data_IF_931181316970
#
_entry.id   IF_931181316970
#
_cell.length_a   1.000
_cell.length_b   1.000
_cell.length_c   1.000
_cell.angle_alpha   90.00
_cell.angle_beta   90.00
_cell.angle_gamma   90.00
#
_symmetry.space_group_name_H-M   'P 1'
#
loop_
_entity.id
_entity.type
_entity.pdbx_description
1 polymer ?
#
# COMPACT_ATOMS: atom_id res chain seq x y z
N UNK A 1 18.35 5.30 0.89
CA UNK A 1 18.83 3.93 0.40
C UNK A 1 20.43 3.95 -0.17
N UNK A 2 21.08 3.06 0.71
CA UNK A 2 22.40 2.68 0.00
C UNK A 2 22.51 2.22 -1.39
N UNK A 3 23.70 2.70 -1.93
CA UNK A 3 24.29 2.08 -3.49
C UNK A 3 24.27 0.29 -3.35
N UNK A 4 23.89 0.17 -2.26
CA UNK A 4 24.31 -1.38 -2.43
C UNK A 4 23.15 -2.11 -2.38
N UNK A 5 22.28 -1.81 -2.04
CA UNK A 5 20.72 -2.05 -1.55
C UNK A 5 20.10 -1.64 -3.17
N UNK A 6 20.45 -1.13 -3.78
CA UNK A 6 19.69 -0.96 -5.07
C UNK A 6 20.51 -2.02 -5.97
N UNK A 7 21.54 -2.28 -5.92
CA UNK A 7 22.45 -3.68 -6.53
C UNK A 7 21.52 -4.91 -6.34
N UNK A 8 21.08 -4.98 -5.23
CA UNK A 8 20.56 -6.45 -4.59
C UNK A 8 19.23 -6.43 -5.55
N UNK A 9 18.38 -5.04 -5.24
CA UNK A 9 17.04 -5.56 -5.69
C UNK A 9 16.84 -5.91 -7.15
N UNK A 10 18.10 -5.10 -8.25
CA UNK A 10 17.80 -5.31 -10.01
C UNK A 10 18.38 -6.85 -9.89
N UNK A 11 19.30 -6.91 -9.70
CA UNK A 11 20.40 -8.23 -9.51
C UNK A 11 19.23 -9.50 -9.00
N UNK A 12 18.53 -9.66 -8.41
CA UNK A 12 17.47 -10.54 -8.10
C UNK A 12 16.46 -10.28 -9.01
N UNK A 13 15.39 -9.35 -8.73
CA UNK A 13 14.58 -9.33 -10.13
C UNK A 13 15.20 -10.17 -11.33
N UNK A 14 16.16 -9.87 -12.08
CA UNK A 14 16.88 -10.30 -13.25
C UNK A 14 16.99 -11.77 -13.10
N UNK A 15 17.61 -12.17 -12.03
CA UNK A 15 17.95 -13.87 -12.04
C UNK A 15 16.39 -14.30 -11.68
N UNK A 16 15.40 -14.30 -11.03
CA UNK A 16 14.19 -14.70 -11.00
C UNK A 16 13.51 -14.77 -12.13
N UNK A 17 13.35 -13.68 -13.10
CA UNK A 17 13.03 -13.43 -14.87
C UNK A 17 13.35 -14.79 -15.36
N UNK A 18 15.05 -14.71 -15.21
CA UNK A 18 15.31 -16.17 -15.44
C UNK A 18 15.01 -17.44 -15.34
N UNK A 19 15.14 -17.41 -14.09
CA UNK A 19 14.61 -18.87 -13.62
C UNK A 19 12.70 -19.48 -14.06
N UNK A 20 12.00 -18.30 -14.05
CA UNK A 20 10.41 -18.48 -14.37
C UNK A 20 10.51 -18.43 -16.08
N UNK A 21 11.48 -19.04 -16.36
CA UNK A 21 11.53 -20.04 -18.08
C UNK A 21 10.69 -18.36 -18.86
N UNK A 22 11.18 -18.06 -20.07
CA UNK A 22 11.15 -17.67 -20.83
C UNK A 22 9.18 -17.54 -21.92
N UNK A 23 8.23 -17.14 -21.69
CA UNK A 23 7.46 -17.25 -23.07
C UNK A 23 5.97 -17.23 -22.48
N UNK A 24 5.69 -17.40 -21.26
CA UNK A 24 4.44 -17.45 -20.80
C UNK A 24 3.79 -16.27 -19.74
N UNK A 25 4.41 -15.67 -18.81
CA UNK A 25 3.99 -14.87 -18.30
C UNK A 25 3.63 -13.58 -18.38
N UNK A 26 4.01 -12.50 -19.71
CA UNK A 26 3.81 -11.27 -19.87
C UNK A 26 2.22 -10.65 -20.10
N UNK A 27 1.41 -11.76 -19.43
CA UNK A 27 0.08 -11.30 -19.67
C UNK A 27 -0.54 -11.21 -18.01
N UNK A 28 -0.17 -11.42 -16.99
CA UNK A 28 0.08 -10.92 -15.71
C UNK A 28 0.69 -10.98 -14.99
N UNK A 29 1.00 -9.34 -14.32
CA UNK A 29 2.00 -8.81 -13.58
C UNK A 29 1.45 -10.23 -12.60
N UNK A 30 2.73 -10.17 -11.86
CA UNK A 30 3.17 -11.16 -10.85
C UNK A 30 3.26 -10.02 -9.71
N UNK A 31 2.56 -10.25 -8.38
CA UNK A 31 3.28 -9.95 -7.21
C UNK A 31 4.57 -10.63 -6.85
N UNK A 32 5.72 -9.75 -7.02
CA UNK A 32 6.98 -10.65 -6.96
C UNK A 32 7.27 -10.42 -5.43
N UNK A 33 7.36 -11.41 -4.62
CA UNK A 33 8.13 -10.99 -3.24
C UNK A 33 9.56 -12.52 -3.39
N UNK A 34 10.14 -12.03 -2.32
CA UNK A 34 11.36 -12.73 -1.96
C UNK A 34 11.25 -13.22 -1.34
N UNK A 35 12.67 -14.20 -1.21
CA UNK A 35 13.00 -15.17 0.04
C UNK A 35 12.46 -14.66 1.44
N UNK A 36 11.19 -15.77 2.03
CA UNK A 36 10.96 -15.66 3.57
C UNK A 36 12.05 -15.62 4.14
N UNK A 37 12.21 -14.77 5.24
CA UNK A 37 13.18 -14.94 6.58
C UNK A 37 12.01 -14.47 7.99
N UNK A 38 12.52 -15.17 9.23
CA UNK A 38 11.96 -14.81 10.37
C UNK A 38 12.12 -13.55 10.45
N UNK A 39 11.33 -12.70 11.10
CA UNK A 39 11.32 -11.36 11.62
C UNK A 39 12.09 -11.71 13.22
N UNK A 40 13.55 -10.69 12.73
CA UNK A 40 14.33 -10.52 14.01
C UNK A 40 13.36 -10.66 15.66
N UNK A 41 14.47 -11.30 16.46
CA UNK A 41 13.96 -10.88 18.06
C UNK A 41 14.11 -8.97 18.48
N UNK A 42 13.21 -8.74 19.12
CA UNK A 42 12.51 -9.55 20.16
C UNK A 42 11.43 -9.85 19.85
N UNK A 43 10.47 -9.56 18.32
CA UNK A 43 9.31 -9.94 17.64
C UNK A 43 9.09 -11.22 17.39
N UNK A 44 9.78 -12.53 17.32
CA UNK A 44 10.16 -13.76 17.11
C UNK A 44 10.73 -14.17 17.97
N UNK A 45 10.56 -14.82 19.18
CA UNK A 45 10.83 -15.49 20.29
C UNK A 45 10.94 -17.42 21.00
N UNK A 46 11.14 -17.61 21.95
CA UNK A 46 10.64 -19.10 21.75
C UNK A 46 8.92 -18.98 22.39
N UNK A 47 8.41 -18.44 22.05
CA UNK A 47 7.13 -18.11 22.07
C UNK A 47 6.10 -17.86 20.75
N UNK A 48 5.07 -18.45 20.54
CA UNK A 48 4.53 -18.47 19.57
C UNK A 48 3.68 -16.86 19.05
N UNK A 49 3.90 -16.81 17.85
CA UNK A 49 4.35 -15.21 17.37
C UNK A 49 2.90 -15.19 16.39
N UNK A 50 1.65 -14.52 16.16
CA UNK A 50 0.76 -14.24 14.86
C UNK A 50 -0.08 -12.97 14.70
N UNK A 51 -0.91 -13.17 13.70
CA UNK A 51 -1.54 -11.64 13.75
C UNK A 51 -0.94 -10.27 13.63
N UNK A 52 -0.22 -10.35 12.83
CA UNK A 52 0.50 -9.24 12.56
C UNK A 52 -0.48 -7.95 12.04
N UNK A 53 0.02 -6.74 12.86
CA UNK A 53 -0.52 -5.79 11.76
C UNK A 53 0.85 -4.56 11.74
N UNK A 54 0.78 -3.67 10.94
CA UNK A 54 1.94 -2.64 11.36
C UNK A 54 1.06 -0.93 11.03
N UNK A 55 1.75 -0.13 11.84
CA UNK A 55 1.00 1.39 11.77
C UNK A 55 1.41 2.10 10.55
N UNK A 56 0.46 3.05 10.31
CA UNK A 56 0.87 3.84 8.61
C UNK A 56 2.01 4.32 8.28
N UNK A 57 2.32 4.75 9.53
CA UNK A 57 4.49 5.51 9.77
C UNK A 57 5.45 4.56 10.12
N UNK A 58 4.91 2.76 9.64
CA UNK A 58 5.50 1.86 10.34
C UNK A 58 6.43 1.69 11.50
N UNK A 59 5.68 2.42 12.31
CA UNK A 59 6.80 2.79 13.54
C UNK A 59 5.69 2.17 15.12
N UNK A 60 5.00 1.30 14.91
CA UNK A 60 4.02 0.33 15.72
C UNK A 60 3.76 -1.19 15.27
N UNK A 61 4.08 -2.08 15.71
CA UNK A 61 3.55 -3.23 14.97
C UNK A 61 3.10 -4.02 16.27
N UNK A 62 1.62 -4.65 15.98
CA UNK A 62 0.94 -5.06 16.67
C UNK A 62 0.28 -6.72 16.43
N UNK A 63 0.79 -7.15 17.31
CA UNK A 63 0.69 -8.93 17.11
C UNK A 63 0.06 -9.85 18.45
N UNK A 64 0.07 -10.71 18.23
CA UNK A 64 -0.70 -11.50 19.12
C UNK A 64 0.86 -12.80 19.67
N UNK A 65 1.14 -12.75 20.78
CA UNK A 65 2.11 -13.67 21.57
C UNK A 65 1.50 -14.15 22.62
N UNK A 66 2.14 -15.39 23.07
CA UNK A 66 2.19 -16.08 24.52
C UNK A 66 3.26 -15.73 25.17
N UNK A 67 3.98 -15.00 25.34
CA UNK A 67 5.59 -14.71 25.38
C UNK A 67 5.61 -14.39 27.43
N UNK A 68 4.17 -14.40 27.70
CA UNK A 68 4.62 -14.58 29.18
C UNK A 68 3.72 -15.59 30.16
N UNK A 69 3.98 -16.52 29.26
CA UNK A 69 3.08 -17.56 29.51
C UNK A 69 1.46 -17.32 29.46
N UNK A 70 0.71 -18.25 29.56
CA UNK A 70 -0.50 -18.53 29.72
C UNK A 70 -1.27 -17.89 30.98
N UNK A 71 -0.95 -16.65 31.43
CA UNK A 71 -1.77 -16.42 32.60
C UNK A 71 -2.89 -16.30 33.19
N UNK A 72 -3.40 -16.00 34.31
CA UNK A 72 -4.56 -16.54 34.94
C UNK A 72 -5.92 -15.82 33.78
N UNK A 73 -5.50 -15.42 32.68
CA UNK A 73 -6.10 -15.24 31.46
C UNK A 73 -4.81 -15.48 30.75
N UNK A 74 -5.37 -17.32 30.17
CA UNK A 74 -4.68 -17.70 29.13
C UNK A 74 -5.20 -17.59 27.92
N UNK A 75 -4.90 -16.36 26.97
CA UNK A 75 -4.67 -16.56 25.78
C UNK A 75 -3.44 -15.66 24.99
N UNK A 76 -3.30 -15.25 24.05
CA UNK A 76 -2.51 -14.95 23.39
C UNK A 76 -2.73 -13.26 23.37
N UNK A 77 -1.91 -12.89 24.31
CA UNK A 77 -2.10 -11.27 24.90
C UNK A 77 -1.83 -10.38 23.76
N UNK A 78 -2.06 -9.49 23.27
CA UNK A 78 -1.94 -8.23 22.44
C UNK A 78 -0.73 -7.56 22.30
N UNK A 79 0.14 -7.42 21.91
CA UNK A 79 1.68 -7.06 22.20
C UNK A 79 1.76 -5.63 21.24
N UNK A 80 2.25 -4.78 21.88
CA UNK A 80 2.67 -3.70 20.58
C UNK A 80 4.49 -3.65 20.67
N UNK A 81 5.05 -4.05 19.18
CA UNK A 81 6.48 -3.22 19.60
C UNK A 81 6.67 -2.02 18.99
N UNK A 82 7.52 -0.61 19.44
CA UNK A 82 7.56 0.00 19.05
C UNK A 82 8.56 0.79 18.27
N UNK A 83 9.23 1.09 17.00
CA UNK A 83 10.55 1.62 16.63
C UNK A 83 10.73 2.92 16.65
N UNK A 84 11.91 3.72 16.11
CA UNK A 84 11.93 4.82 16.00
C UNK A 84 11.90 5.04 14.86
N UNK A 85 11.75 4.47 13.66
CA UNK A 85 11.91 4.93 12.41
C UNK A 85 11.16 3.35 11.30
N UNK A 86 10.58 3.22 10.64
CA UNK A 86 10.50 2.85 9.29
C UNK A 86 11.96 1.56 9.11
N UNK A 87 12.92 2.27 9.29
CA UNK A 87 13.91 1.38 9.88
C UNK A 87 14.76 1.16 10.83
N UNK A 88 14.19 1.19 11.92
CA UNK A 88 14.95 1.14 13.01
C UNK A 88 14.46 -0.27 13.54
N UNK A 89 15.60 -1.25 14.35
CA UNK A 89 15.14 -2.12 15.01
C UNK A 89 13.76 -2.06 16.02
N UNK A 90 12.99 -3.26 15.88
CA UNK A 90 11.91 -3.11 17.15
C UNK A 90 12.48 -3.39 18.14
N UNK A 91 11.75 -2.68 18.95
CA UNK A 91 11.89 -2.25 20.89
C UNK A 91 11.36 -4.06 21.49
N UNK A 92 11.66 -3.69 22.72
CA UNK A 92 10.48 -4.89 23.42
C UNK A 92 9.33 -4.52 23.61
N UNK A 93 8.85 -5.60 22.89
CA UNK A 93 7.14 -5.77 23.04
C UNK A 93 6.65 -5.13 24.64
N UNK A 94 5.41 -4.34 24.25
CA UNK A 94 4.61 -4.42 25.74
C UNK A 94 3.15 -4.77 25.45
N UNK A 95 2.52 -5.34 26.25
CA UNK A 95 0.88 -5.24 26.33
C UNK A 95 0.20 -4.01 26.09
N UNK A 96 -0.53 -4.30 25.13
CA UNK A 96 -1.47 -3.25 24.98
C UNK A 96 -2.00 -2.48 26.15
N UNK A 97 -2.54 -3.61 26.83
CA UNK A 97 -3.56 -3.64 27.59
C UNK A 97 -4.87 -2.58 27.65
N UNK A 98 -5.69 -1.83 28.61
CA UNK A 98 -7.16 -1.90 28.54
C UNK A 98 -7.54 -0.50 27.83
N UNK A 99 -8.59 -0.31 27.08
CA UNK A 99 -9.67 -1.12 26.81
C UNK A 99 -9.80 -2.19 25.64
N UNK A 100 -8.66 -1.95 25.03
CA UNK A 100 -8.58 -3.02 24.11
C UNK A 100 -8.58 -4.53 24.32
N UNK A 101 -7.72 -4.94 24.95
CA UNK A 101 -7.55 -6.32 25.88
C UNK A 101 -8.43 -6.44 27.08
N UNK A 102 -9.29 -7.44 27.02
CA UNK A 102 -9.79 -7.86 27.86
C UNK A 102 -9.94 -9.47 28.34
N UNK A 103 -10.87 -9.85 28.97
CA UNK A 103 -10.83 -11.08 29.21
C UNK A 103 -11.47 -12.33 27.94
N UNK A 104 -11.83 -11.54 27.02
CA UNK A 104 -11.90 -11.94 25.34
C UNK A 104 -10.83 -12.13 24.99
N UNK A 105 -10.28 -12.85 24.10
CA UNK A 105 -10.00 -12.60 23.11
C UNK A 105 -10.10 -11.95 21.77
N UNK A 106 -8.86 -11.26 21.59
CA UNK A 106 -8.79 -10.66 21.05
C UNK A 106 -7.62 -10.47 19.40
N UNK A 107 -8.29 -10.42 18.66
CA UNK A 107 -7.25 -10.68 16.75
C UNK A 107 -7.56 -10.51 15.71
N UNK A 108 -6.63 -10.27 15.17
CA UNK A 108 -7.19 -9.79 13.45
C UNK A 108 -7.06 -7.86 13.40
N UNK A 109 -6.08 -7.83 14.12
CA UNK A 109 -6.00 -6.41 14.52
C UNK A 109 -5.73 -5.47 13.10
N UNK A 110 -6.33 -4.23 12.67
CA UNK A 110 -6.35 -3.52 11.74
C UNK A 110 -6.37 -1.98 12.69
N UNK A 111 -5.09 -0.99 12.12
CA UNK A 111 -5.03 0.39 12.43
C UNK A 111 -5.94 0.97 11.52
N UNK A 112 -6.63 1.74 10.89
CA UNK A 112 -7.09 2.96 10.12
C UNK A 112 -5.96 3.54 9.28
N UNK A 113 -5.47 4.07 8.14
CA UNK A 113 -4.55 5.01 7.87
C UNK A 113 -4.13 6.15 8.62
N UNK A 114 -4.76 7.00 9.22
CA UNK A 114 -5.31 7.91 10.10
C UNK A 114 -4.55 7.91 11.10
N UNK A 115 -4.45 6.59 12.15
CA UNK A 115 -4.48 6.38 13.06
C UNK A 115 -5.44 6.14 14.07
N UNK A 116 -6.37 6.74 13.78
CA UNK A 116 -7.63 7.18 14.54
C UNK A 116 -8.86 5.96 15.18
N UNK A 117 -9.04 5.05 14.16
CA UNK A 117 -9.72 3.79 14.47
C UNK A 117 -8.99 2.45 14.48
N UNK A 118 -9.11 1.52 15.14
CA UNK A 118 -8.40 0.12 15.48
C UNK A 118 -10.00 -0.74 15.58
N UNK A 119 -9.49 -1.41 13.69
CA UNK A 119 -10.83 -2.52 13.85
C UNK A 119 -10.22 -4.18 14.50
N UNK A 120 -10.86 -4.46 15.20
CA UNK A 120 -10.49 -5.97 15.51
C UNK A 120 -11.71 -7.11 15.72
N UNK A 121 -10.97 -8.56 15.74
CA UNK A 121 -12.15 -9.54 16.34
C UNK A 121 -12.24 -9.65 17.58
N UNK A 122 -13.25 -9.89 17.93
CA UNK A 122 -12.99 -10.19 19.47
C UNK A 122 -14.03 -11.40 19.70
N UNK A 123 -13.50 -12.59 20.43
CA UNK A 123 -14.33 -13.93 20.69
C UNK A 123 -14.34 -14.03 22.30
N UNK A 124 -15.59 -14.69 22.47
CA UNK A 124 -15.79 -14.88 24.13
C UNK A 124 -14.64 -16.02 24.70
N UNK A 125 -14.42 -16.62 23.83
CA UNK A 125 -13.36 -18.11 24.13
C UNK A 125 -11.89 -18.44 23.54
N UNK A 126 -11.14 -18.61 23.61
CA UNK A 126 -10.19 -19.03 22.88
C UNK A 126 -10.29 -20.36 22.20
N UNK A 127 -10.75 -20.91 23.13
CA UNK A 127 -11.70 -22.85 22.83
C UNK A 127 -13.17 -22.49 21.85
N UNK A 128 -13.43 -21.40 22.05
CA UNK A 128 -14.42 -21.06 21.30
C UNK A 128 -14.98 -19.82 20.07
N UNK A 129 -12.61 -19.80 19.51
CA UNK A 129 -12.58 -18.14 18.77
C UNK A 129 -12.83 -18.13 17.42
N UNK A 130 -13.59 -19.15 16.30
CA UNK A 130 -14.85 -19.24 15.20
C UNK A 130 -16.36 -19.41 15.21
N UNK A 131 -16.73 -19.63 16.40
CA UNK A 131 -18.20 -20.01 16.51
C UNK A 131 -18.72 -18.76 16.98
N UNK A 132 -18.65 -17.63 17.37
CA UNK A 132 -19.31 -16.43 18.26
C UNK A 132 -18.24 -15.29 17.77
N UNK A 133 -18.18 -14.51 16.79
CA UNK A 133 -17.18 -13.25 17.07
C UNK A 133 -18.01 -12.14 15.64
N UNK A 134 -17.99 -10.96 16.20
CA UNK A 134 -18.05 -10.18 15.43
C UNK A 134 -17.17 -9.28 15.28
N UNK A 135 -17.11 -8.17 14.63
CA UNK A 135 -15.71 -6.71 14.44
C UNK A 135 -16.46 -5.98 15.58
N UNK A 136 -15.54 -5.33 16.23
CA UNK A 136 -15.06 -4.43 17.21
C UNK A 136 -14.39 -3.37 16.44
N UNK A 137 -14.95 -1.99 16.97
CA UNK A 137 -13.89 -0.97 16.37
C UNK A 137 -13.60 -0.03 17.90
N UNK A 138 -12.36 0.62 18.16
CA UNK A 138 -11.77 1.30 19.36
C UNK A 138 -11.32 2.78 18.46
N UNK A 139 -12.03 4.23 18.94
CA UNK A 139 -11.37 4.75 18.37
C UNK A 139 -10.63 5.82 19.36
N UNK A 140 -9.94 6.91 18.29
CA UNK A 140 -8.74 7.91 19.79
C UNK A 140 -9.09 9.18 18.80
N UNK A 141 -8.81 10.41 19.64
CA UNK A 141 -9.10 11.18 18.99
C UNK A 141 -7.51 12.21 17.99
N UNK A 142 -6.15 11.89 19.09
CA UNK A 142 -5.15 11.87 17.71
C UNK A 142 -4.60 10.60 17.96
N UNK A 143 -3.56 10.65 17.10
CA UNK A 143 -2.37 9.63 17.66
C UNK A 143 -1.81 9.86 18.48
N UNK A 144 -1.30 8.70 18.80
CA UNK A 144 -0.49 8.82 20.80
C UNK A 144 -1.61 8.91 21.57
N UNK A 145 -3.12 9.48 21.76
CA UNK A 145 -4.35 9.55 22.73
C UNK A 145 -4.34 7.98 23.34
N UNK A 146 -4.55 7.25 24.27
CA UNK A 146 -4.82 6.34 24.72
C UNK A 146 -6.22 5.99 23.63
N UNK A 147 -6.71 4.53 23.37
CA UNK A 147 -7.83 3.74 22.74
C UNK A 147 -9.07 3.76 23.70
N UNK A 148 -10.08 4.53 23.07
CA UNK A 148 -11.57 4.58 23.01
C UNK A 148 -11.92 3.09 23.71
N UNK A 149 -13.12 2.74 24.59
CA UNK A 149 -13.76 1.65 24.76
C UNK A 149 -13.79 0.94 23.37
N UNK A 150 -13.87 -0.43 23.07
CA UNK A 150 -14.50 -0.85 21.99
C UNK A 150 -16.35 -0.85 21.75
N UNK A 151 -16.68 -0.23 20.49
CA UNK A 151 -17.87 -0.85 20.13
C UNK A 151 -18.15 -2.12 19.19
N UNK A 152 -19.07 -2.41 19.20
CA UNK A 152 -19.18 -3.75 17.88
C UNK A 152 -19.63 -2.51 16.50
N UNK A 153 -18.92 -3.04 15.41
CA UNK A 153 -19.43 -2.42 14.32
C UNK A 153 -20.83 -3.02 13.94
N UNK A 154 -21.26 -3.08 14.30
CA UNK A 154 -23.22 -3.32 14.14
C UNK A 154 -23.49 -3.52 12.82
N UNK A 155 -23.05 -2.87 11.47
CA UNK A 155 -23.51 -2.49 9.99
C UNK A 155 -22.93 -3.87 9.08
N UNK A 156 -21.83 -4.29 10.00
CA UNK A 156 -21.13 -5.28 9.45
C UNK A 156 -21.15 -7.22 9.64
N UNK A 157 -21.94 -6.80 11.23
CA UNK A 157 -22.55 -8.27 11.78
C UNK A 157 -23.51 -8.61 10.84
N UNK A 158 -23.09 -9.98 10.31
CA UNK A 158 -23.52 -10.92 9.40
C UNK A 158 -23.65 -12.10 10.23
N UNK A 159 -25.21 -12.95 9.68
CA UNK A 159 -25.54 -14.47 10.31
C UNK A 159 -24.14 -15.50 9.73
N UNK A 160 -23.26 -15.08 10.55
CA UNK A 160 -21.63 -16.10 10.99
C UNK A 160 -20.65 -15.25 11.70
N UNK A 161 -18.90 -15.63 11.61
CA UNK A 161 -18.34 -15.24 12.51
C UNK A 161 -17.58 -14.64 11.86
N UNK A 162 -17.91 -13.00 11.83
CA UNK A 162 -16.35 -11.73 11.05
C UNK A 162 -15.53 -11.62 11.45
N UNK A 163 -13.92 -12.19 11.26
CA UNK A 163 -13.20 -11.42 11.23
C UNK A 163 -12.04 -10.94 10.73
N UNK A 164 -10.60 -11.01 10.63
CA UNK A 164 -9.75 -10.77 9.84
C UNK A 164 -9.99 -9.22 9.41
N UNK A 165 -10.55 -8.22 9.97
CA UNK A 165 -10.84 -6.84 9.08
C UNK A 165 -9.07 -6.25 8.00
N UNK A 166 -9.56 -5.74 6.90
CA UNK A 166 -8.44 -5.08 6.72
C UNK A 166 -9.56 -3.48 5.92
N UNK A 167 -8.69 -2.63 6.10
CA UNK A 167 -9.34 -1.33 6.13
C UNK A 167 -8.74 -0.62 4.60
N UNK A 168 -9.12 0.07 3.47
CA UNK A 168 -8.71 0.51 2.33
C UNK A 168 -7.69 1.54 2.58
N UNK A 169 -6.97 2.37 1.76
CA UNK A 169 -6.44 3.59 2.41
C UNK A 169 -5.92 4.77 2.08
N UNK A 170 -8.03 4.76 1.36
CA UNK A 170 -9.10 6.12 1.63
C UNK A 170 -9.44 6.01 3.21
N UNK A 171 -9.51 4.65 3.77
CA UNK A 171 -10.14 4.71 4.73
C UNK A 171 -11.77 4.21 4.53
N UNK A 172 -12.80 4.24 3.35
CA UNK A 172 -13.68 3.94 2.99
C UNK A 172 -13.94 2.84 2.53
N UNK A 173 -13.45 1.82 2.58
CA UNK A 173 -13.82 0.31 2.28
C UNK A 173 -12.85 -0.47 3.71
N UNK A 174 -14.22 -1.38 4.10
CA UNK A 174 -13.54 -2.29 5.43
C UNK A 174 -14.29 -3.83 4.56
N UNK A 175 -12.92 -4.54 4.42
CA UNK A 175 -12.87 -6.12 4.10
C UNK A 175 -13.12 -6.78 5.48
N UNK A 176 -13.75 -8.15 5.07
CA UNK A 176 -13.11 -8.87 6.03
C UNK A 176 -13.49 -10.31 5.86
N UNK A 177 -13.31 -11.38 6.62
CA UNK A 177 -13.66 -12.70 6.26
C UNK A 177 -15.17 -13.01 7.06
N UNK A 178 -15.80 -13.69 6.68
CA UNK A 178 -17.14 -14.67 6.82
C UNK A 178 -17.26 -15.75 6.74
N UNK A 179 -17.20 -16.69 8.05
CA UNK A 179 -17.51 -18.18 7.99
C UNK A 179 -16.22 -18.97 8.88
N UNK A 180 -15.55 -20.11 8.65
CA UNK A 180 -14.89 -21.12 9.26
C UNK A 180 -13.40 -20.85 8.42
N UNK A 181 -12.09 -21.46 9.17
CA UNK A 181 -11.23 -21.68 8.29
C UNK A 181 -11.62 -22.51 6.92
N UNK A 182 -12.40 -23.56 6.81
CA UNK A 182 -12.70 -24.16 5.51
C UNK A 182 -13.81 -23.44 4.78
N UNK A 183 -14.29 -22.57 4.58
CA UNK A 183 -15.50 -21.76 4.26
C UNK A 183 -15.82 -20.28 4.39
N UNK A 184 -14.28 -19.80 4.44
CA UNK A 184 -13.95 -17.84 4.53
C UNK A 184 -14.43 -17.41 3.30
N UNK A 185 -14.88 -16.85 3.27
CA UNK A 185 -15.47 -15.68 2.00
C UNK A 185 -15.17 -14.10 2.72
N UNK A 186 -14.34 -13.51 1.77
CA UNK A 186 -14.38 -12.32 1.89
C UNK A 186 -16.00 -11.20 1.38
N UNK A 187 -15.93 -10.24 2.12
CA UNK A 187 -16.78 -9.58 2.13
C UNK A 187 -16.60 -7.61 1.95
N UNK A 188 -16.82 -6.92 1.66
CA UNK A 188 -16.44 -5.41 1.69
C UNK A 188 -17.94 -4.67 2.05
N UNK A 189 -17.29 -3.48 3.02
CA UNK A 189 -18.74 -2.79 3.57
C UNK A 189 -17.77 -0.98 3.29
N UNK A 190 -18.63 -0.59 2.77
CA UNK A 190 -18.20 0.79 2.56
C UNK A 190 -19.12 2.28 3.42
N UNK A 191 -18.06 3.01 3.61
CA UNK A 191 -18.85 4.45 3.88
C UNK A 191 -18.64 5.24 3.01
N UNK A 192 -19.54 6.88 3.29
CA UNK A 192 -18.69 7.68 2.41
C UNK A 192 -18.10 8.65 2.62
N UNK A 193 -17.43 8.59 3.98
CA UNK A 193 -16.94 9.78 4.82
C UNK A 193 -16.08 8.26 6.25
N UNK A 194 -14.82 9.13 6.56
CA UNK A 194 -14.19 8.90 7.35
C UNK A 194 -14.87 8.67 9.05
N UNK A 195 -16.00 9.69 9.03
CA UNK A 195 -16.81 9.77 10.31
C UNK A 195 -18.00 9.06 9.79
N UNK A 196 -18.46 8.23 8.80
CA UNK A 196 -19.55 7.58 8.45
C UNK A 196 -19.84 6.22 8.40
N UNK A 197 -20.90 5.48 9.21
CA UNK A 197 -20.73 4.31 9.42
C UNK A 197 -21.02 3.72 7.99
N UNK A 198 -20.61 2.71 8.09
CA UNK A 198 -20.30 1.53 7.11
C UNK A 198 -21.80 1.03 6.98
N UNK A 199 -22.08 0.37 5.32
CA UNK A 199 -23.25 0.25 4.63
C UNK A 199 -23.43 -1.32 4.70
N UNK A 200 -24.33 -2.03 4.52
CA UNK A 200 -24.72 -3.62 4.08
C UNK A 200 -23.49 -4.07 3.22
N UNK A 201 -22.59 -4.91 4.03
CA UNK A 201 -21.54 -5.61 3.13
C UNK A 201 -22.33 -6.17 1.76
N UNK A 202 -21.17 -6.57 1.03
CA UNK A 202 -21.08 -7.47 -0.24
C UNK A 202 -19.54 -8.44 -0.62
N UNK A 203 -20.58 -9.68 -1.17
CA UNK A 203 -19.40 -10.47 -0.86
C UNK A 203 -18.49 -10.15 -2.31
N UNK A 204 -17.18 -10.28 -2.57
CA UNK A 204 -16.44 -10.43 -3.15
C UNK A 204 -15.78 -11.83 -3.35
N UNK A 205 -15.06 -12.37 -2.93
CA UNK A 205 -14.65 -14.19 -3.39
C UNK A 205 -14.41 -14.68 -2.00
N UNK A 206 -14.36 -16.03 -2.43
CA UNK A 206 -13.55 -16.97 -1.66
C UNK A 206 -12.44 -16.82 -0.89
N UNK A 207 -11.99 -16.64 0.18
CA UNK A 207 -10.92 -16.60 0.49
C UNK A 207 -11.37 -16.08 2.51
N UNK A 208 -9.28 -15.91 3.07
CA UNK A 208 -9.63 -15.58 4.59
C UNK A 208 -8.73 -14.75 4.62
N UNK A 209 -8.45 -13.96 5.62
CA UNK A 209 -7.53 -12.74 6.39
C UNK A 209 -7.11 -12.14 5.41
N UNK A 210 -8.14 -11.19 4.31
CA UNK A 210 -7.64 -10.43 3.45
C UNK A 210 -6.42 -9.26 4.01
N UNK A 211 -5.75 -8.72 3.58
CA UNK A 211 -4.99 -7.39 3.40
C UNK A 211 -4.49 -6.65 2.23
N UNK A 212 -4.25 -5.72 2.36
CA UNK A 212 -4.45 -4.50 1.02
C UNK A 212 -3.26 -3.95 1.03
N UNK A 213 -2.59 -3.82 -0.53
CA UNK A 213 -0.92 -2.68 -0.19
C UNK A 213 -1.85 -1.33 0.20
N UNK A 214 -0.79 -0.77 0.43
CA UNK A 214 -0.73 0.84 0.59
C UNK A 214 -1.29 1.44 -0.32
N UNK A 215 -1.40 1.62 -1.41
CA UNK A 215 -2.22 2.25 -2.61
C UNK A 215 -3.78 1.27 -2.86
N UNK A 216 -4.16 0.29 -2.35
CA UNK A 216 -5.22 -0.06 -2.24
C UNK A 216 -5.36 -0.91 -3.63
N UNK A 217 -4.52 -1.26 -4.67
CA UNK A 217 -5.23 -1.65 -5.68
C UNK A 217 -4.79 -3.05 -5.50
N UNK A 218 -4.10 -4.06 -4.87
CA UNK A 218 -3.55 -5.51 -4.61
C UNK A 218 -4.15 -6.02 -3.06
N UNK A 219 -5.02 -7.01 -2.84
CA UNK A 219 -5.07 -7.85 -1.85
C UNK A 219 -4.63 -9.34 -2.07
N UNK A 220 -3.87 -9.14 -0.83
CA UNK A 220 -3.54 -10.51 -0.16
C UNK A 220 -4.17 -11.38 0.49
N UNK A 221 -4.71 -12.64 0.54
CA UNK A 221 -5.34 -13.44 1.43
C UNK A 221 -4.83 -14.73 1.03
N UNK A 222 -5.98 -15.37 2.44
CA UNK A 222 -5.17 -16.89 2.35
C UNK A 222 -6.54 -17.66 1.66
N UNK A 223 -6.55 -18.84 1.69
CA UNK A 223 -6.88 -19.89 0.89
C UNK A 223 -6.46 -21.40 1.58
N UNK A 224 -7.37 -22.39 1.84
CA UNK A 224 -7.36 -23.57 1.67
C UNK A 224 -8.35 -24.17 0.93
N UNK A 225 -9.18 -23.48 0.34
CA UNK A 225 -10.27 -23.97 -0.70
C UNK A 225 -9.87 -23.67 -2.42
N UNK A 226 -8.89 -23.15 -2.37
CA UNK A 226 -8.70 -22.39 -4.15
C UNK A 226 -7.09 -24.06 -4.35
N UNK A 227 -6.79 -25.09 -3.78
CA UNK A 227 -5.50 -25.84 -4.01
C UNK A 227 -4.57 -24.86 -3.48
N UNK A 228 -3.48 -25.81 -3.34
CA UNK A 228 -1.94 -25.41 -2.77
C UNK A 228 -1.13 -26.59 -2.97
N UNK A 229 -0.04 -26.17 -2.42
CA UNK A 229 1.14 -26.69 -2.04
C UNK A 229 1.03 -27.23 -0.13
N UNK A 230 0.47 -26.11 0.13
CA UNK A 230 -0.13 -25.98 2.05
C UNK A 230 -1.36 -26.51 2.10
N UNK A 231 -1.54 -26.60 3.71
CA UNK A 231 -2.87 -27.12 4.28
C UNK A 231 -3.82 -25.54 3.93
N UNK A 232 -2.83 -24.06 3.79
CA UNK A 232 -3.30 -23.36 3.68
C UNK A 232 -1.97 -22.28 2.63
N UNK A 233 -2.59 -21.87 1.70
CA UNK A 233 -1.70 -20.73 0.69
C UNK A 233 -2.06 -19.42 0.31
N UNK A 234 -1.23 -18.51 0.48
CA UNK A 234 -1.59 -17.26 0.21
C UNK A 234 -1.91 -16.90 -1.77
N UNK A 235 -2.90 -16.52 -1.78
CA UNK A 235 -3.61 -16.01 -2.99
C UNK A 235 -3.36 -14.55 -3.12
N UNK A 236 -3.40 -13.83 -4.61
CA UNK A 236 -3.03 -12.15 -4.70
C UNK A 236 -4.41 -11.92 -5.77
N UNK A 237 -4.93 -10.80 -5.59
CA UNK A 237 -6.04 -10.45 -6.52
C UNK A 237 -5.05 -9.35 -6.80
N UNK A 238 -5.85 -8.31 -7.56
CA UNK A 238 -5.67 -6.75 -8.37
C UNK A 238 -6.85 -5.92 -8.53
N UNK A 239 -7.08 -4.60 -8.76
CA UNK A 239 -7.63 -3.83 -9.07
C UNK A 239 -7.21 -2.91 -9.54
N UNK A 240 -7.49 -2.01 -11.12
CA UNK A 240 -7.37 -1.06 -11.55
C UNK A 240 -7.27 0.21 -11.16
N UNK A 241 -8.11 0.13 -10.30
CA UNK A 241 -8.31 1.67 -9.39
C UNK A 241 -8.97 0.82 -8.04
N UNK A 242 -9.52 2.28 -7.09
CA UNK A 242 -9.91 1.40 -6.04
C UNK A 242 -11.66 1.56 -5.93
N UNK A 243 -12.38 1.76 -7.41
CA UNK A 243 -13.84 1.70 -7.52
C UNK A 243 -13.70 0.62 -8.62
N UNK A 244 -12.43 -0.24 -8.91
CA UNK A 244 -12.43 -1.36 -9.94
C UNK A 244 -12.80 -3.06 -9.16
N UNK A 245 -13.59 -3.58 -9.63
CA UNK A 245 -13.77 -4.96 -9.18
C UNK A 245 -12.07 -5.48 -9.71
N UNK A 246 -12.07 -6.58 -8.26
CA UNK A 246 -11.08 -7.67 -8.51
C UNK A 246 -11.00 -8.59 -9.28
N UNK A 247 -10.00 -8.23 -10.03
CA UNK A 247 -9.85 -9.74 -10.68
C UNK A 247 -9.80 -11.11 -10.32
N UNK A 248 -9.42 -12.28 -11.07
CA UNK A 248 -9.12 -13.48 -10.66
C UNK A 248 -8.39 -13.86 -9.59
N UNK A 249 -8.19 -14.25 -8.64
CA UNK A 249 -7.06 -14.45 -7.66
C UNK A 249 -5.95 -15.77 -8.34
N UNK A 250 -5.13 -15.24 -7.97
CA UNK A 250 -3.91 -16.46 -8.43
C UNK A 250 -3.54 -16.28 -7.31
N UNK A 251 -2.62 -17.21 -7.36
CA UNK A 251 -1.49 -18.16 -5.99
C UNK A 251 -0.33 -17.64 -6.08
N UNK A 252 0.23 -16.99 -4.85
CA UNK A 252 1.17 -16.07 -4.75
C UNK A 252 2.67 -16.70 -5.39
N UNK A 253 3.42 -16.50 -5.94
CA UNK A 253 4.15 -17.17 -6.50
C UNK A 253 5.50 -16.81 -5.62
N UNK A 254 6.77 -17.69 -6.14
CA UNK A 254 7.77 -17.67 -5.24
C UNK A 254 7.96 -18.41 -4.44
N UNK A 255 8.89 -18.10 -3.26
CA UNK A 255 9.10 -18.83 -1.86
C UNK A 255 8.02 -18.69 -0.98
N UNK A 256 7.09 -18.55 -1.45
CA UNK A 256 6.40 -17.87 0.04
C UNK A 256 5.49 -18.90 0.78
N UNK A 257 4.92 -19.74 -0.71
CA UNK A 257 3.81 -20.59 -0.31
C UNK A 257 4.80 -21.96 -0.36
N UNK A 258 4.72 -22.56 0.98
CA UNK A 258 5.55 -24.15 0.81
C UNK A 258 4.36 -25.29 1.30
N UNK A 259 5.41 -26.46 1.91
CA UNK A 259 4.20 -27.57 2.75
C UNK A 259 3.87 -27.09 3.91
N UNK A 260 3.63 -25.68 4.22
CA UNK A 260 3.29 -25.25 5.71
C UNK A 260 2.87 -24.67 5.92
N UNK A 261 2.00 -24.60 6.78
CA UNK A 261 0.33 -23.13 6.91
C UNK A 261 1.36 -21.89 6.82
N UNK A 262 0.94 -21.42 5.80
CA UNK A 262 1.18 -19.93 5.35
C UNK A 262 -0.38 -19.02 5.11
N UNK A 263 -0.31 -18.12 6.06
CA UNK A 263 -1.78 -18.07 6.06
C UNK A 263 -1.25 -16.07 7.07
N UNK A 264 -2.46 -15.38 7.20
CA UNK A 264 -2.98 -14.04 7.71
C UNK A 264 -1.39 -13.03 7.52
N UNK A 265 -1.16 -12.73 5.95
CA UNK A 265 -0.53 -11.91 5.31
C UNK A 265 -0.90 -10.51 5.55
N UNK A 266 -0.10 -9.83 5.72
CA UNK A 266 -0.13 -8.12 6.11
C UNK A 266 0.96 -7.59 5.36
N UNK A 267 0.44 -6.19 4.82
CA UNK A 267 1.27 -5.53 4.03
C UNK A 267 2.10 -4.16 4.90
N UNK A 268 3.36 -4.61 4.81
CA UNK A 268 4.01 -3.29 5.21
C UNK A 268 3.41 -1.74 4.82
N UNK A 269 2.97 -0.47 5.54
CA UNK A 269 2.17 0.49 5.09
C UNK A 269 3.38 0.94 4.28
N UNK A 270 4.82 0.81 4.86
CA UNK A 270 6.09 1.45 3.81
C UNK A 270 6.07 0.60 2.11
N UNK A 271 5.15 -0.24 1.98
CA UNK A 271 5.22 -0.84 0.76
C UNK A 271 6.14 -2.12 0.69
N UNK A 272 7.45 -2.19 1.68
CA UNK A 272 8.38 -3.10 1.59
C UNK A 272 8.92 -4.83 1.60
N UNK A 273 7.69 -4.88 2.71
CA UNK A 273 7.36 -6.26 3.29
C UNK A 273 5.94 -6.99 3.41
N UNK A 274 6.04 -7.83 3.06
CA UNK A 274 4.66 -8.75 3.07
C UNK A 274 5.23 -9.70 4.55
N UNK A 275 4.49 -9.33 5.87
CA UNK A 275 4.40 -10.32 7.10
C UNK A 275 3.58 -11.15 7.03
N UNK A 276 3.58 -12.08 7.60
CA UNK A 276 2.54 -13.76 7.29
C UNK A 276 2.88 -14.45 8.45
N UNK A 277 1.99 -15.30 9.10
CA UNK A 277 2.37 -16.06 9.65
C UNK A 277 2.28 -17.74 9.44
N UNK A 278 3.76 -18.50 9.91
CA UNK A 278 3.94 -19.95 9.65
C UNK A 278 4.35 -20.29 10.33
N UNK A 279 4.13 -22.30 10.23
CA UNK A 279 4.70 -22.93 10.75
C UNK A 279 6.00 -23.57 10.56
N UNK A 280 6.68 -22.54 9.57
CA UNK A 280 8.08 -23.33 8.92
C UNK A 280 8.90 -23.41 9.84
N UNK A 281 10.02 -24.06 10.10
CA UNK A 281 11.39 -24.05 10.70
C UNK A 281 11.94 -22.80 10.43
N UNK A 282 12.43 -22.13 11.79
CA UNK A 282 13.73 -21.33 11.55
C UNK A 282 13.56 -20.08 12.79
N UNK A 283 11.90 -20.18 13.49
CA UNK A 283 12.48 -19.50 14.65
C UNK A 283 12.65 -20.18 16.19
N UNK A 284 13.52 -19.62 16.44
CA UNK A 284 14.21 -19.83 17.68
C UNK A 284 13.33 -20.68 18.69
N UNK A 285 13.25 -22.41 19.12
CA UNK A 285 11.72 -22.81 19.76
C UNK A 285 12.19 -23.13 20.91
N UNK A 286 11.76 -23.24 22.11
CA UNK A 286 12.17 -23.98 23.23
C UNK A 286 11.24 -25.48 23.38
N UNK A 287 10.26 -25.39 22.56
CA UNK A 287 8.93 -26.26 22.53
C UNK A 287 9.58 -27.54 21.66
N UNK A 288 8.70 -28.89 21.67
CA UNK A 288 9.14 -29.94 20.42
C UNK A 288 8.29 -30.09 19.32
N UNK A 289 7.31 -28.90 19.09
CA UNK A 289 6.87 -28.58 18.17
C UNK A 289 7.05 -27.39 17.33
N UNK A 290 6.81 -27.40 16.13
CA UNK A 290 7.44 -26.01 14.79
C UNK A 290 6.00 -24.98 15.67
N UNK A 291 6.59 -24.21 16.33
CA UNK A 291 5.54 -23.27 16.50
C UNK A 291 5.51 -21.95 15.75
N UNK A 292 4.03 -21.62 15.57
CA UNK A 292 3.93 -20.38 15.02
C UNK A 292 5.06 -19.43 15.04
N UNK A 293 5.22 -18.67 14.28
CA UNK A 293 6.12 -17.37 14.17
C UNK A 293 5.73 -16.33 12.75
N UNK A 294 6.26 -15.45 12.87
CA UNK A 294 6.01 -13.85 11.84
C UNK A 294 6.99 -14.13 10.67
N UNK A 295 6.78 -14.50 10.11
CA UNK A 295 7.58 -14.15 8.85
C UNK A 295 7.47 -13.02 8.02
N UNK A 296 8.95 -12.25 7.46
CA UNK A 296 9.05 -11.19 6.43
C UNK A 296 9.44 -11.76 5.53
N UNK A 297 8.98 -10.83 4.31
CA UNK A 297 9.56 -11.15 2.63
C UNK A 297 9.50 -9.85 2.11
N UNK A 298 10.69 -9.76 1.41
CA UNK A 298 10.74 -8.53 0.51
C UNK A 298 9.96 -7.97 -0.45
N UNK A 299 8.83 -6.97 -0.38
CA UNK A 299 8.44 -6.73 -2.08
C UNK A 299 9.58 -6.49 -3.21
N UNK A 300 9.08 -7.13 -3.90
CA UNK A 300 10.18 -7.32 -5.35
C UNK A 300 9.71 -5.90 -6.28
N UNK A 301 9.49 -5.00 -6.17
CA UNK A 301 9.22 -3.65 -6.80
C UNK A 301 10.05 -2.45 -7.15
N UNK A 302 9.93 -1.96 -8.17
CA UNK A 302 10.92 -1.02 -8.16
C UNK A 302 10.64 0.57 -7.26
N UNK A 303 11.45 1.15 -6.12
CA UNK A 303 10.93 2.37 -5.24
C UNK A 303 10.34 3.21 -6.24
N UNK A 304 8.93 3.47 -5.92
CA UNK A 304 8.53 4.22 -7.06
C UNK A 304 7.31 3.97 -7.32
N UNK A 305 7.53 3.07 -7.90
CA UNK A 305 6.56 2.12 -8.59
C UNK A 305 5.04 1.75 -7.42
N UNK A 306 4.66 3.16 -7.91
CA UNK A 306 3.20 3.06 -6.83
C UNK A 306 2.26 2.82 -6.98
N UNK A 307 1.73 2.13 -8.38
CA UNK A 307 0.74 1.25 -9.16
C UNK A 307 1.36 -0.11 -9.19
N UNK A 308 2.12 -0.59 -9.10
CA UNK A 308 2.35 -1.54 -9.17
C UNK A 308 2.56 -2.45 -10.38
N UNK A 309 2.77 -1.42 -11.51
CA UNK A 309 2.51 -2.10 -13.02
C UNK A 309 3.97 -2.59 -13.40
N UNK A 310 5.03 -2.11 -12.55
CA UNK A 310 6.28 -3.03 -12.76
C UNK A 310 7.28 -1.73 -13.81
N UNK A 311 6.54 -0.39 -13.79
CA UNK A 311 7.00 0.51 -14.44
C UNK A 311 6.93 1.42 -13.55
N UNK A 312 8.46 2.68 -14.03
CA UNK A 312 8.56 3.80 -13.67
C UNK A 312 8.09 5.01 -14.29
N UNK A 313 7.06 5.27 -14.21
CA UNK A 313 6.59 6.37 -15.46
C UNK A 313 5.56 7.31 -14.96
N UNK A 314 4.38 8.22 -15.99
CA UNK A 314 3.94 9.47 -15.29
C UNK A 314 3.20 9.01 -14.18
N UNK A 315 2.56 7.82 -14.15
CA UNK A 315 1.33 7.82 -13.57
C UNK A 315 1.48 7.76 -11.60
N UNK A 316 2.90 7.03 -11.65
CA UNK A 316 3.85 6.95 -10.49
C UNK A 316 3.65 8.14 -9.66
N UNK A 317 4.31 9.30 -10.55
CA UNK A 317 4.20 10.59 -10.15
C UNK A 317 2.87 11.49 -9.47
N UNK A 318 1.98 10.86 -10.56
CA UNK A 318 0.38 11.59 -10.31
C UNK A 318 0.30 10.75 -9.08
N UNK A 319 0.34 9.55 -8.73
CA UNK A 319 -0.27 9.13 -7.46
C UNK A 319 0.95 9.23 -6.19
N UNK A 320 2.02 9.69 -6.23
CA UNK A 320 2.80 9.99 -5.48
C UNK A 320 2.05 11.49 -4.94
N UNK A 321 1.71 12.80 -6.03
CA UNK A 321 1.09 13.99 -5.51
C UNK A 321 -0.53 13.55 -5.12
N UNK A 322 -0.85 12.65 -5.51
CA UNK A 322 -1.94 11.96 -4.89
C UNK A 322 -2.22 11.96 -3.58
N UNK A 323 -1.18 11.32 -2.73
CA UNK A 323 -0.74 11.39 -1.34
C UNK A 323 -0.05 12.56 -0.36
N UNK A 324 0.07 13.03 -1.22
CA UNK A 324 0.42 14.62 -0.61
C UNK A 324 -0.34 14.73 0.88
N UNK A 325 0.38 15.02 2.01
CA UNK A 325 0.16 15.31 3.65
C UNK A 325 -0.58 14.26 4.09
N UNK A 326 -0.70 12.75 3.32
CA UNK A 326 -0.80 11.16 4.23
C UNK A 326 0.27 11.59 5.39
N UNK A 327 0.38 10.29 5.98
CA UNK A 327 1.06 9.94 6.83
C UNK A 327 1.81 8.36 6.05
N UNK A 328 1.47 7.94 4.74
CA UNK A 328 1.93 7.17 4.46
C UNK A 328 3.31 7.28 3.77
N UNK A 329 4.48 6.56 5.02
CA UNK A 329 5.81 6.55 4.77
C UNK A 329 6.58 5.74 3.39
N UNK A 330 5.51 4.86 2.44
CA UNK A 330 5.70 4.52 1.12
C UNK A 330 5.82 5.59 -0.13
N UNK A 331 4.92 6.81 0.15
CA UNK A 331 5.45 7.99 -0.82
C UNK A 331 6.49 9.15 0.25
N UNK A 332 7.03 8.88 1.00
CA UNK A 332 7.36 9.68 1.90
C UNK A 332 9.52 9.14 1.20
N UNK A 333 9.65 9.53 -0.13
CA UNK A 333 10.77 9.29 -0.74
C UNK A 333 11.93 9.43 0.15
N UNK A 334 11.75 10.99 0.69
CA UNK A 334 13.27 11.48 0.59
C UNK A 334 13.63 11.34 2.22
N UNK A 335 12.79 10.44 3.28
CA UNK A 335 12.48 10.44 4.52
C UNK A 335 12.51 11.65 5.53
N UNK A 336 11.65 13.11 4.89
CA UNK A 336 11.48 14.04 5.48
C UNK A 336 10.25 13.81 7.03
N UNK A 337 9.79 12.82 6.42
CA UNK A 337 8.66 12.65 7.56
C UNK A 337 7.32 12.96 7.07
N UNK A 338 7.45 13.96 5.68
CA UNK A 338 6.33 14.12 5.28
C UNK A 338 6.05 13.81 3.73
N UNK A 339 5.16 13.83 3.53
CA UNK A 339 4.50 13.63 2.03
C UNK A 339 4.54 14.64 1.67
N UNK A 340 4.88 15.45 0.81
CA UNK A 340 5.18 16.48 -0.15
C UNK A 340 6.23 16.37 -1.02
N UNK A 341 6.29 18.05 -2.07
CA UNK A 341 6.82 17.99 -2.98
C UNK A 341 8.48 17.86 -3.24
N UNK A 342 9.24 18.02 -2.34
CA UNK A 342 10.34 17.04 -2.16
C UNK A 342 10.51 15.90 -2.24
N UNK A 343 9.62 15.17 -1.75
CA UNK A 343 9.47 13.58 -2.69
C UNK A 343 9.31 13.66 -3.86
N UNK A 344 8.67 14.49 -4.46
CA UNK A 344 8.50 14.44 -6.39
C UNK A 344 10.08 14.84 -6.60
N UNK A 345 10.12 15.77 -6.56
CA UNK A 345 12.02 16.09 -6.26
C UNK A 345 12.88 14.63 -6.43
N UNK A 346 12.56 14.20 -5.12
CA UNK A 346 13.53 13.15 -4.98
C UNK A 346 13.63 12.15 -5.56
N UNK A 347 11.95 11.84 -6.19
CA UNK A 347 11.68 10.63 -7.13
C UNK A 347 12.04 10.99 -8.24
N UNK A 348 12.21 12.44 -9.20
CA UNK A 348 12.56 12.91 -10.70
C UNK A 348 14.13 12.41 -10.45
N UNK A 349 15.05 12.89 -9.47
CA UNK A 349 16.18 13.58 -9.52
C UNK A 349 17.28 12.36 -9.16
N UNK A 350 16.98 11.67 -8.04
CA UNK A 350 17.38 10.36 -7.32
C UNK A 350 17.03 8.50 -7.89
N UNK A 351 15.40 8.54 -8.10
CA UNK A 351 15.28 7.71 -8.69
C UNK A 351 15.20 7.21 -10.18
N UNK A 352 14.39 8.18 -10.84
CA UNK A 352 14.06 8.12 -12.37
C UNK A 352 15.53 8.98 -13.01
N UNK A 353 15.81 9.98 -12.15
CA UNK A 353 17.27 10.47 -13.01
C UNK A 353 16.74 11.83 -14.13
N UNK A 354 16.23 11.82 -13.64
CA UNK A 354 15.15 13.25 -14.42
C UNK A 354 15.06 14.64 -13.64
N UNK A 355 14.31 15.40 -14.51
CA UNK A 355 13.77 16.68 -13.50
C UNK A 355 12.28 16.85 -13.92
N UNK A 356 11.95 17.70 -13.19
CA UNK A 356 10.77 18.69 -13.97
C UNK A 356 10.51 19.11 -15.32
N UNK A 357 10.08 18.96 -16.04
CA UNK A 357 9.42 19.17 -17.44
C UNK A 357 10.24 18.29 -18.42
N UNK A 358 10.27 16.99 -18.22
CA UNK A 358 10.62 15.92 -18.87
C UNK A 358 9.91 15.13 -18.90
N UNK A 359 8.27 15.42 -19.62
CA UNK A 359 7.34 14.56 -20.06
C UNK A 359 6.89 13.33 -20.65
N UNK A 360 8.46 13.09 -21.38
CA UNK A 360 8.00 11.59 -21.74
C UNK A 360 9.33 10.86 -21.09
N UNK A 361 9.82 11.24 -20.40
CA UNK A 361 10.13 10.74 -19.14
C UNK A 361 12.24 9.97 -19.69
N UNK A 362 12.42 10.66 -20.83
CA UNK A 362 13.42 10.06 -21.29
C UNK A 362 15.08 10.48 -20.74
N UNK A 363 15.05 10.80 -19.70
CA UNK A 363 16.40 11.86 -18.83
C UNK A 363 16.63 13.25 -19.02
N UNK A 364 16.32 13.82 -20.48
CA UNK A 364 16.68 14.87 -20.67
C UNK A 364 14.77 15.67 -21.11
N UNK A 365 14.91 17.26 -20.71
CA UNK A 365 13.92 18.01 -21.14
C UNK A 365 14.68 19.31 -22.45
N UNK A 366 13.57 18.36 -23.26
CA UNK A 366 13.80 19.34 -24.95
C UNK A 366 12.37 19.65 -25.26
N UNK A 367 12.45 19.79 -26.78
CA UNK A 367 11.39 20.08 -27.56
C UNK A 367 10.25 18.71 -27.76
N UNK A 368 10.72 17.53 -27.83
CA UNK A 368 9.70 16.50 -27.32
C UNK A 368 8.90 16.58 -26.04
N UNK A 369 9.25 16.95 -24.94
CA UNK A 369 8.77 17.32 -24.00
C UNK A 369 7.14 18.93 -24.17
N UNK A 370 7.88 19.44 -24.81
CA UNK A 370 7.16 20.49 -25.60
C UNK A 370 6.38 20.13 -26.11
N UNK A 371 6.16 18.95 -27.27
CA UNK A 371 5.40 17.99 -28.00
C UNK A 371 4.35 17.30 -27.42
N UNK A 372 4.21 17.05 -25.95
CA UNK A 372 3.37 16.64 -25.00
C UNK A 372 2.77 17.55 -24.72
N UNK A 373 3.28 18.58 -24.04
CA UNK A 373 2.74 19.85 -23.25
C UNK A 373 1.65 20.33 -24.25
N UNK A 374 2.50 20.87 -25.56
CA UNK A 374 1.23 21.54 -26.26
C UNK A 374 0.03 20.44 -26.95
N UNK A 375 0.09 19.57 -27.01
CA UNK A 375 -1.00 18.72 -27.23
C UNK A 375 -2.36 18.64 -26.70
N UNK A 376 -1.69 18.55 -24.85
CA UNK A 376 -2.61 18.99 -23.69
C UNK A 376 -2.90 20.41 -23.12
N UNK A 377 -2.01 21.30 -23.86
CA UNK A 377 -2.24 22.95 -23.71
C UNK A 377 -3.26 23.39 -23.32
N UNK A 378 -3.72 23.87 -22.24
CA UNK A 378 -4.99 24.35 -21.56
C UNK A 378 -5.79 23.47 -21.14
N UNK A 379 -6.05 22.06 -21.28
CA UNK A 379 -6.74 20.88 -20.93
C UNK A 379 -6.77 21.16 -18.85
N UNK A 380 -7.78 20.41 -18.95
CA UNK A 380 -8.06 20.29 -17.32
C UNK A 380 -8.10 18.63 -17.22
N UNK A 381 -8.27 18.15 -15.82
CA UNK A 381 -7.99 16.73 -15.84
C UNK A 381 -6.75 16.01 -16.12
N UNK A 382 -5.57 16.80 -16.36
CA UNK A 382 -4.35 16.48 -16.99
C UNK A 382 -3.58 15.79 -15.75
N UNK A 383 -2.34 15.25 -16.20
CA UNK A 383 -1.21 14.82 -15.32
C UNK A 383 -0.04 14.77 -15.95
N UNK A 384 0.92 14.21 -15.37
CA UNK A 384 2.95 14.35 -15.72
C UNK A 384 2.52 13.76 -17.10
N UNK A 385 1.83 13.14 -17.79
CA UNK A 385 2.05 12.77 -18.72
C UNK A 385 1.20 13.45 -19.82
N UNK A 386 0.86 14.28 -19.72
CA UNK A 386 -0.07 15.36 -20.43
C UNK A 386 0.79 16.57 -20.06
N UNK A 387 2.10 16.62 -19.68
CA UNK A 387 2.81 17.67 -19.13
C UNK A 387 2.69 18.58 -18.34
N UNK A 388 1.76 17.88 -17.36
CA UNK A 388 0.98 19.31 -15.82
C UNK A 388 2.57 19.06 -15.01
N UNK A 389 3.45 19.93 -15.27
CA UNK A 389 4.31 19.57 -14.56
C UNK A 389 4.22 20.44 -12.63
N UNK A 390 2.81 20.85 -12.31
CA UNK A 390 2.86 21.71 -11.20
C UNK A 390 2.06 20.40 -10.39
N UNK A 391 1.33 20.08 -11.37
CA UNK A 391 0.40 19.18 -10.39
C UNK A 391 -0.72 19.46 -10.16
N UNK A 392 -1.41 20.26 -10.79
CA UNK A 392 -2.31 21.47 -10.56
C UNK A 392 -3.65 21.10 -10.95
N UNK A 393 -3.49 20.03 -11.92
CA UNK A 393 -4.79 19.17 -12.39
C UNK A 393 -4.64 20.04 -13.99
N UNK A 394 -4.07 21.11 -14.54
CA UNK A 394 -4.10 21.65 -15.60
C UNK A 394 -2.63 21.64 -15.80
N UNK A 395 -3.14 21.71 -17.69
CA UNK A 395 -1.61 21.76 -18.35
C UNK A 395 -1.44 23.50 -18.91
N UNK A 396 -0.63 24.18 -18.33
CA UNK A 396 -0.91 25.42 -18.83
C UNK A 396 0.74 26.57 -18.82
N UNK A 397 0.36 27.71 -18.80
CA UNK A 397 1.52 28.55 -18.89
C UNK A 397 2.50 28.58 -17.73
N UNK A 398 2.21 27.92 -16.33
CA UNK A 398 2.95 27.34 -15.42
C UNK A 398 3.81 26.44 -15.77
N UNK A 399 3.26 24.82 -16.40
CA UNK A 399 3.77 24.44 -17.02
C UNK A 399 5.10 24.22 -17.95
N UNK A 400 4.68 24.96 -18.58
CA UNK A 400 5.72 25.79 -20.00
C UNK A 400 6.73 26.85 -19.33
N UNK A 401 6.40 27.03 -17.97
CA UNK A 401 7.23 28.01 -17.39
C UNK A 401 8.36 27.10 -16.72
N UNK A 402 8.28 25.93 -16.54
CA UNK A 402 8.89 24.77 -15.56
C UNK A 402 9.86 24.31 -16.94
N UNK A 403 9.11 23.94 -18.22
CA UNK A 403 9.63 23.04 -19.27
C UNK A 403 10.86 24.02 -19.76
N UNK A 404 10.52 25.72 -20.13
CA UNK A 404 11.45 26.21 -20.38
C UNK A 404 12.61 26.89 -19.35
N UNK A 405 12.07 26.62 -18.23
CA UNK A 405 13.28 26.65 -17.41
C UNK A 405 14.36 25.96 -17.21
N UNK A 406 14.14 24.45 -17.28
CA UNK A 406 15.10 23.40 -17.35
C UNK A 406 15.22 22.50 -18.96
N UNK A 407 15.13 23.02 -19.91
CA UNK A 407 15.51 22.49 -21.02
C UNK A 407 16.62 22.86 -21.34
N UNK A 408 17.02 21.44 -21.72
CA UNK A 408 18.69 21.48 -22.40
C UNK A 408 18.68 22.60 -23.51
N UNK A 409 19.59 23.53 -23.58
CA UNK A 409 19.93 24.11 -24.77
C UNK A 409 21.13 23.24 -25.32
N UNK A 410 20.91 23.00 -26.46
CA UNK A 410 22.20 21.96 -27.40
C UNK A 410 22.46 23.25 -27.75
N UNK A 411 23.88 23.00 -27.44
CA UNK A 411 25.33 23.84 -27.84
C UNK A 411 25.23 24.34 -29.45
N UNK A 412 24.85 23.17 -30.09
CA UNK A 412 24.66 23.31 -31.95
C UNK A 412 23.35 23.83 -32.14
N UNK A 413 22.41 24.44 -31.57
CA UNK A 413 21.60 25.59 -31.90
C UNK A 413 21.83 26.44 -32.74
N UNK A 414 22.43 26.70 -33.87
CA UNK A 414 22.38 27.43 -34.44
C UNK A 414 21.83 28.57 -34.77
N UNK A 415 22.12 29.59 -34.49
CA UNK A 415 21.38 30.91 -34.27
C UNK A 415 20.36 30.95 -34.83
N UNK A 416 18.83 30.91 -34.22
CA UNK A 416 17.45 31.27 -34.40
C UNK A 416 17.38 32.78 -34.97
N UNK A 417 17.29 33.19 -36.69
CA UNK A 417 17.29 34.71 -36.54
C UNK A 417 15.85 34.89 -35.57
N UNK A 418 16.15 36.60 -34.90
CA UNK A 418 15.64 37.03 -33.84
C UNK A 418 13.80 36.16 -34.28
N UNK A 419 12.80 36.75 -34.31
CA UNK A 419 11.29 36.48 -34.10
C UNK A 419 11.06 37.85 -35.13
N UNK A 420 11.27 37.36 -35.92
CA UNK A 420 10.46 38.57 -37.02
C UNK A 420 8.92 38.17 -37.43
N UNK A 421 8.42 38.30 -36.57
CA UNK A 421 6.79 39.17 -36.51
C UNK A 421 5.42 37.38 -36.44
N UNK A 422 6.22 36.43 -35.31
CA UNK A 422 5.24 35.14 -35.18
C UNK A 422 4.74 35.13 -34.19
N UNK A 423 5.30 35.74 -33.17
CA UNK A 423 4.54 36.04 -31.61
C UNK A 423 3.50 36.84 -31.82
N UNK A 424 3.71 38.26 -32.43
CA UNK A 424 2.57 39.12 -32.23
C UNK A 424 1.13 38.78 -32.88
N UNK A 425 1.24 37.38 -34.00
CA UNK A 425 -0.10 37.01 -34.81
C UNK A 425 -1.28 36.48 -33.51
N UNK A 426 -0.77 35.86 -32.17
CA UNK A 426 -1.27 34.97 -32.25
C UNK A 426 -2.09 35.20 -30.74
N UNK A 427 -1.63 36.61 -30.27
CA UNK A 427 -2.45 37.48 -29.69
C UNK A 427 -3.63 38.35 -30.49
N UNK A 428 -3.15 38.76 -31.80
CA UNK A 428 -4.06 39.38 -32.08
C UNK A 428 -5.61 38.81 -32.40
N UNK A 429 -5.60 37.97 -32.95
CA UNK A 429 -6.23 37.13 -33.91
C UNK A 429 -7.43 36.97 -32.57
N UNK A 430 -7.66 37.15 -31.28
CA UNK A 430 -8.41 36.93 -30.19
C UNK A 430 -9.19 38.30 -29.99
N UNK A 431 -8.62 38.73 -30.06
CA UNK A 431 -9.42 40.69 -29.63
C UNK A 431 -9.81 41.03 -31.30
N UNK A 432 -9.87 40.29 -32.54
CA UNK A 432 -10.65 41.08 -33.57
C UNK A 432 -12.02 40.34 -33.66
N UNK A 433 -11.99 39.13 -33.24
CA UNK A 433 -13.22 38.53 -33.47
C UNK A 433 -14.11 38.86 -32.13
N UNK A 434 -14.24 39.06 -31.16
CA UNK A 434 -14.76 39.44 -30.11
C UNK A 434 -15.74 41.02 -30.24
N UNK A 435 -14.77 41.95 -30.98
CA UNK A 435 -15.47 43.30 -30.96
C UNK A 435 -16.49 43.11 -32.00
N UNK A 436 -16.42 41.87 -33.05
CA UNK A 436 -17.75 42.23 -34.38
C UNK A 436 -19.51 41.99 -33.80
N UNK A 437 -19.81 41.04 -32.79
CA UNK A 437 -20.96 41.05 -32.17
C UNK A 437 -21.37 41.83 -31.52
N UNK A 438 -20.70 43.08 -31.15
CA UNK A 438 -21.63 44.32 -30.08
C UNK A 438 -22.22 45.99 -31.06
N UNK A 439 -22.24 45.38 -32.21
CA UNK A 439 -23.05 46.54 -32.97
C UNK A 439 -23.83 46.15 -34.16
N UNK A 440 -24.92 46.12 -33.94
CA UNK A 440 -25.91 45.37 -34.92
C UNK A 440 -27.45 45.20 -34.05
N UNK A 441 -28.09 46.13 -34.05
CA UNK A 441 -29.22 46.15 -33.51
C UNK A 441 -30.51 45.92 -34.99
#
# INVERSE_FOLDING_TARGET
MSFRERIVVVTTKMLMVWLLGTGALYGQSTLLVGTPVPTPFPINNTYGNIYVDVSADATAMLFNSNRDGFGPIGRSDLWVAGRLSATSDWLEPVELGAPIESTAFEYGLEISPNGLEMFFGRAPAFENRFDTTALWVSRRNAMGDPWGEPEVVTAVDLPGSERWPAISPNGLELYFDVGTADTSQIYVSHRDTLSGEFGPPAHVFQGGAPSLSPNGLIMVFDSNQRGGAGAFDLFVSRRTSLDAPWETPTRLAGAINGSFLDGDAEFSPDGRWLYFDSDRPGVPTGQPYGQWGIWQAPLLYDVGDFNYDERLDGRDIDDLRANFGTPYVAYDLDGSGVVDPGDVDYFLSEIMGTTSGDANLDGTVDDADFDVWLVSAFQSGTGWGSGDFTGDGVTDGLDFHIWLRNRSLSPDAESIPEPSGVLFGLCGVAMALGRRRRQGR
#
